data_IF_456746988074
#
_entry.id   IF_456746988074
#
_cell.length_a   1.000
_cell.length_b   1.000
_cell.length_c   1.000
_cell.angle_alpha   90.00
_cell.angle_beta   90.00
_cell.angle_gamma   90.00
#
_symmetry.space_group_name_H-M   'P 1'
#
loop_
_entity.id
_entity.type
_entity.pdbx_description
1 polymer ?
#
# COMPACT_ATOMS: atom_id res chain seq x y z
N UNK A 1 13.67 -0.88 -22.15
CA UNK A 1 13.17 -0.09 -21.62
C UNK A 1 12.22 -1.29 -20.48
N UNK A 2 12.00 -1.02 -19.10
CA UNK A 2 10.93 -1.55 -18.31
C UNK A 2 9.78 -1.02 -18.35
N UNK A 3 8.49 -1.28 -18.63
CA UNK A 3 7.58 -0.70 -18.78
C UNK A 3 7.04 -1.26 -17.45
N UNK A 4 7.36 -1.98 -16.11
CA UNK A 4 7.11 -1.94 -14.95
C UNK A 4 8.01 -2.03 -13.99
N UNK A 5 7.57 -1.22 -12.78
CA UNK A 5 8.71 -1.49 -11.15
C UNK A 5 8.36 -1.41 -10.69
N UNK A 6 8.48 -1.99 -9.54
CA UNK A 6 7.93 -1.92 -8.08
C UNK A 6 9.14 -2.24 -7.19
N UNK A 7 9.03 -1.25 -6.44
CA UNK A 7 9.87 -1.69 -5.00
C UNK A 7 9.40 -0.78 -3.77
N UNK A 8 10.20 -1.02 -2.56
CA UNK A 8 9.99 -0.10 -1.62
C UNK A 8 11.52 1.06 -1.30
N UNK A 9 11.03 1.98 -1.56
CA UNK A 9 11.59 3.64 -1.88
C UNK A 9 11.22 4.27 -0.12
N UNK A 10 12.33 5.26 0.11
CA UNK A 10 12.96 5.83 0.89
C UNK A 10 12.81 7.22 0.66
N UNK A 11 11.45 7.82 1.75
CA UNK A 11 11.99 9.61 1.15
C UNK A 11 12.65 10.43 2.28
N UNK A 12 13.07 11.27 2.16
CA UNK A 12 13.65 12.75 2.70
C UNK A 12 13.26 12.48 4.35
N UNK A 13 15.12 12.15 4.77
CA UNK A 13 14.93 12.15 6.42
C UNK A 13 13.99 13.74 6.54
N UNK A 14 13.51 13.51 7.80
CA UNK A 14 12.97 14.44 8.77
C UNK A 14 12.96 14.29 10.18
N UNK A 15 13.32 15.48 10.34
CA UNK A 15 14.11 15.44 11.79
C UNK A 15 12.80 16.38 12.52
N UNK A 16 12.13 15.26 13.76
CA UNK A 16 11.13 15.95 14.53
C UNK A 16 11.41 15.80 16.23
N UNK A 17 11.42 17.16 16.63
CA UNK A 17 12.74 16.51 17.91
C UNK A 17 13.71 15.84 18.34
N UNK A 18 13.72 15.20 19.17
CA UNK A 18 14.96 13.92 19.24
C UNK A 18 15.08 12.93 18.21
N UNK A 19 14.18 12.75 17.54
CA UNK A 19 14.00 11.57 16.08
C UNK A 19 14.32 12.17 14.56
N UNK A 20 14.86 10.97 14.30
CA UNK A 20 14.82 10.89 12.52
C UNK A 20 13.99 10.30 12.20
N UNK A 21 13.44 10.58 11.23
CA UNK A 21 11.98 9.62 10.74
C UNK A 21 11.82 9.86 9.37
N UNK A 22 12.38 8.71 8.87
CA UNK A 22 12.49 8.41 6.97
C UNK A 22 11.32 7.56 6.88
N UNK A 23 10.25 8.11 6.42
CA UNK A 23 9.39 7.54 5.12
C UNK A 23 9.60 6.48 4.32
N UNK A 24 8.87 5.12 4.50
CA UNK A 24 9.10 3.94 2.96
C UNK A 24 7.51 3.92 2.79
N UNK A 25 7.84 3.93 1.64
CA UNK A 25 6.82 3.81 0.48
C UNK A 25 6.58 2.67 -0.30
N UNK A 26 5.62 2.07 -0.77
CA UNK A 26 5.72 1.09 -2.22
C UNK A 26 5.30 1.79 -2.93
N UNK A 27 6.26 1.93 -4.08
CA UNK A 27 5.95 2.50 -5.49
C UNK A 27 5.84 1.57 -6.61
N UNK A 28 4.50 1.41 -7.19
CA UNK A 28 4.41 0.57 -8.16
C UNK A 28 4.36 1.71 -9.41
N UNK A 29 5.44 1.57 -10.50
CA UNK A 29 5.17 2.41 -11.45
C UNK A 29 4.70 1.09 -12.85
N UNK A 30 4.08 1.67 -13.58
CA UNK A 30 3.63 1.00 -15.20
C UNK A 30 3.85 1.97 -16.03
N UNK A 31 4.50 1.81 -17.49
CA UNK A 31 4.66 2.52 -18.34
C UNK A 31 3.86 1.96 -19.35
N UNK A 32 3.01 2.70 -19.90
CA UNK A 32 2.65 2.21 -21.13
C UNK A 32 3.28 2.18 -22.55
N UNK A 33 3.69 0.65 -22.97
CA UNK A 33 4.71 0.49 -24.09
C UNK A 33 4.28 1.63 -25.50
N UNK A 34 3.05 2.26 -25.79
CA UNK A 34 2.37 2.74 -27.23
C UNK A 34 1.99 3.88 -26.60
N UNK A 35 2.46 4.79 -25.65
CA UNK A 35 2.25 6.42 -25.13
C UNK A 35 3.09 6.66 -24.62
N UNK A 36 3.49 8.26 -24.03
CA UNK A 36 4.32 8.72 -23.56
C UNK A 36 3.63 8.77 -22.11
N UNK A 37 2.23 8.08 -21.33
CA UNK A 37 2.18 8.30 -20.07
C UNK A 37 2.50 7.06 -19.21
N UNK A 38 2.01 6.50 -18.17
CA UNK A 38 1.97 5.47 -17.21
C UNK A 38 1.43 6.16 -16.03
N UNK A 39 1.02 5.37 -15.16
CA UNK A 39 0.23 5.27 -13.83
C UNK A 39 1.51 4.83 -12.71
N UNK A 40 1.58 5.47 -11.86
CA UNK A 40 2.24 5.39 -10.48
C UNK A 40 1.58 5.32 -9.33
N UNK A 41 1.41 4.51 -8.45
CA UNK A 41 1.20 4.09 -6.89
C UNK A 41 1.74 4.20 -6.21
N UNK A 42 1.46 5.31 -5.57
CA UNK A 42 2.79 5.52 -4.34
C UNK A 42 1.74 5.19 -3.25
N UNK A 43 2.26 4.41 -1.85
CA UNK A 43 1.58 3.55 -1.00
C UNK A 43 2.46 3.89 0.17
N UNK A 44 2.24 4.62 1.74
CA UNK A 44 2.81 4.54 2.57
C UNK A 44 2.71 3.17 3.42
N UNK A 45 4.01 2.54 3.57
CA UNK A 45 4.09 1.08 4.22
C UNK A 45 4.88 1.02 6.03
N UNK A 46 5.90 1.86 5.76
CA UNK A 46 6.17 2.12 6.99
C UNK A 46 7.18 3.56 7.26
N UNK A 47 7.78 3.72 8.67
CA UNK A 47 8.16 4.86 8.95
C UNK A 47 9.54 4.26 10.03
N UNK A 48 10.48 4.32 9.97
CA UNK A 48 11.93 4.36 10.13
C UNK A 48 12.27 5.40 11.04
N UNK A 49 12.26 4.81 12.62
CA UNK A 49 12.29 5.83 13.36
C UNK A 49 14.03 5.83 14.05
N UNK A 50 14.78 6.64 14.13
CA UNK A 50 15.79 6.86 14.42
C UNK A 50 16.06 7.54 16.09
N UNK A 51 16.29 7.13 16.88
CA UNK A 51 15.95 8.19 18.06
C UNK A 51 17.48 8.54 18.67
N UNK A 52 18.42 9.92 19.21
CA UNK A 52 19.62 9.84 18.59
C UNK A 52 20.53 8.98 19.97
N UNK A 53 20.25 8.08 20.60
CA UNK A 53 20.83 6.51 21.45
C UNK A 53 20.17 5.36 21.13
N UNK A 54 19.27 5.18 20.26
CA UNK A 54 18.49 4.11 20.12
C UNK A 54 18.83 3.44 18.33
N UNK A 55 18.56 2.50 18.16
CA UNK A 55 18.74 1.87 17.21
C UNK A 55 17.18 2.11 16.52
N UNK A 56 17.63 2.08 15.35
CA UNK A 56 16.52 2.53 13.99
C UNK A 56 15.87 1.33 14.25
N UNK A 57 14.28 1.89 14.02
CA UNK A 57 12.75 0.84 14.55
C UNK A 57 11.79 1.58 13.43
N UNK A 58 11.58 0.38 12.43
CA UNK A 58 10.68 0.39 11.80
C UNK A 58 9.16 0.49 12.44
N UNK A 59 8.51 1.34 11.75
CA UNK A 59 6.98 1.26 12.84
C UNK A 59 6.28 0.72 11.37
N UNK A 60 5.43 -0.19 10.90
CA UNK A 60 4.58 -0.49 9.50
C UNK A 60 3.09 0.42 10.02
N UNK A 61 2.62 1.56 8.09
CA UNK A 61 1.87 2.14 8.48
C UNK A 61 0.54 1.14 7.84
N UNK A 62 -0.31 0.80 8.95
CA UNK A 62 -1.58 0.00 8.39
C UNK A 62 -2.78 0.93 7.45
N UNK A 63 -2.73 0.51 6.25
CA UNK A 63 -3.95 1.10 5.68
C UNK A 63 -5.45 0.46 6.02
N UNK A 64 -5.82 1.07 6.66
CA UNK A 64 -7.35 0.93 7.41
C UNK A 64 -8.62 1.24 6.21
N UNK A 65 -8.00 1.82 5.14
CA UNK A 65 -9.02 2.15 3.64
C UNK A 65 -9.02 0.85 3.21
N UNK A 66 -7.69 0.19 2.61
CA UNK A 66 -7.77 -0.56 1.86
C UNK A 66 -8.29 -1.85 2.85
N UNK A 67 -8.06 -2.36 4.02
CA UNK A 67 -8.73 -3.34 4.74
C UNK A 67 -10.15 -3.14 4.41
N UNK A 68 -10.64 -1.87 4.94
CA UNK A 68 -12.36 -1.83 4.83
C UNK A 68 -12.52 -2.23 3.43
N UNK A 69 -11.88 -1.51 2.35
CA UNK A 69 -12.27 -1.97 0.77
C UNK A 69 -12.81 -3.09 0.71
N UNK A 70 -11.35 -4.51 1.15
CA UNK A 70 -10.89 -5.51 0.94
C UNK A 70 -12.00 -6.31 1.78
N UNK A 71 -12.63 -5.87 2.74
CA UNK A 71 -13.60 -6.66 3.71
C UNK A 71 -14.74 -6.35 2.96
N UNK A 72 -14.94 -4.96 2.12
CA UNK A 72 -16.66 -4.73 1.68
C UNK A 72 -16.42 -5.35 0.44
N UNK A 73 -15.76 -5.66 -0.26
CA UNK A 73 -16.00 -6.42 -1.70
C UNK A 73 -15.97 -8.16 -0.99
N UNK A 74 -15.27 -8.25 -0.14
CA UNK A 74 -15.51 -9.84 -0.10
C UNK A 74 -16.83 -10.08 0.73
N UNK A 75 -17.94 -9.31 1.49
CA UNK A 75 -18.65 -9.36 1.54
C UNK A 75 -19.49 -9.76 0.82
N UNK A 76 -19.42 -8.31 -0.63
CA UNK A 76 -20.25 -8.25 -1.93
C UNK A 76 -20.36 -9.75 -2.54
N UNK A 77 -18.82 -10.30 -2.74
CA UNK A 77 -18.63 -11.14 -3.31
C UNK A 77 -19.29 -12.61 -2.52
N UNK A 78 -19.23 -13.02 -1.04
CA UNK A 78 -19.61 -13.32 -0.49
C UNK A 78 -21.82 -13.56 -0.14
N UNK A 79 -21.99 -12.47 -0.25
CA UNK A 79 -23.21 -12.55 -0.27
C UNK A 79 -23.85 -13.02 -1.67
N UNK A 80 -23.39 -12.38 -3.04
CA UNK A 80 -23.35 -12.58 -4.36
C UNK A 80 -23.62 -14.40 -4.68
N UNK A 81 -22.67 -14.89 -4.14
CA UNK A 81 -22.76 -16.42 -3.73
C UNK A 81 -23.79 -17.18 -3.12
N UNK A 82 -23.94 -16.72 -2.03
CA UNK A 82 -25.21 -17.26 -1.57
C UNK A 82 -26.18 -16.94 -1.72
N UNK A 83 -26.61 -15.56 -2.56
CA UNK A 83 -27.88 -15.90 -3.52
C UNK A 83 -28.02 -16.58 -4.61
N UNK A 84 -27.17 -16.71 -5.09
CA UNK A 84 -26.73 -17.56 -6.63
C UNK A 84 -27.11 -18.99 -5.90
N UNK A 85 -26.55 -19.52 -4.94
CA UNK A 85 -26.73 -20.77 -4.54
C UNK A 85 -28.51 -20.85 -4.27
N UNK A 86 -28.69 -20.01 -3.48
CA UNK A 86 -30.17 -20.16 -3.24
C UNK A 86 -31.11 -20.49 -4.22
N UNK A 87 -31.17 -19.50 -5.17
CA UNK A 87 -31.63 -19.73 -6.61
C UNK A 87 -31.80 -20.80 -7.30
N UNK A 88 -30.53 -21.50 -7.18
CA UNK A 88 -30.22 -22.83 -7.75
C UNK A 88 -30.96 -24.10 -6.94
N UNK A 89 -31.75 -23.89 -5.93
CA UNK A 89 -32.13 -24.74 -4.82
C UNK A 89 -33.67 -24.98 -4.76
N UNK A 90 -34.16 -23.26 -5.39
CA UNK A 90 -35.57 -22.99 -5.54
C UNK A 90 -36.09 -23.83 -6.87
#
# INVERSE_FOLDING_TARGET
MSWFQAGIRSGTLIEVGRQQVTPRALVIAVRWPWGGGGFVFNQPIAISVQTDNGPARTRPILDVTLLAQLSFLWALIATSIAISWRRKHD
#
